data_IF_393377206623
#
_entry.id   IF_393377206623
#
_cell.length_a   1.000
_cell.length_b   1.000
_cell.length_c   1.000
_cell.angle_alpha   90.00
_cell.angle_beta   90.00
_cell.angle_gamma   90.00
#
_symmetry.space_group_name_H-M   'P 1'
#
loop_
_entity.id
_entity.type
_entity.pdbx_description
1 polymer ?
#
# COMPACT_ATOMS: atom_id res chain seq x y z
N UNK A 1 -28.91 -19.12 -8.49
CA UNK A 1 -29.02 -20.24 -7.96
C UNK A 1 -28.31 -19.82 -6.30
N UNK A 2 -28.67 -19.84 -5.21
CA UNK A 2 -27.49 -19.70 -3.81
C UNK A 2 -26.37 -20.60 -4.08
N UNK A 3 -25.36 -19.90 -3.56
CA UNK A 3 -23.86 -20.33 -3.42
C UNK A 3 -24.23 -21.58 -2.32
N UNK A 4 -23.69 -22.27 -2.40
CA UNK A 4 -23.73 -23.57 -1.09
C UNK A 4 -22.74 -22.84 0.07
N UNK A 5 -23.27 -22.78 1.12
CA UNK A 5 -22.50 -22.77 2.49
C UNK A 5 -21.09 -23.23 2.19
N UNK A 6 -19.71 -23.23 2.09
CA UNK A 6 -18.62 -24.48 2.76
C UNK A 6 -18.83 -24.09 4.05
N UNK A 7 -19.06 -25.36 4.60
CA UNK A 7 -18.65 -25.41 6.23
C UNK A 7 -17.46 -25.71 6.39
N UNK A 8 -16.40 -25.49 5.65
CA UNK A 8 -14.91 -25.90 6.31
C UNK A 8 -14.76 -23.84 6.68
N UNK A 9 -15.47 -22.62 5.80
CA UNK A 9 -14.96 -21.49 5.96
C UNK A 9 -16.04 -20.77 7.33
N UNK A 10 -17.18 -22.25 7.77
CA UNK A 10 -17.73 -21.31 9.20
C UNK A 10 -16.23 -21.02 10.05
N UNK A 11 -16.24 -20.14 10.57
CA UNK A 11 -15.05 -19.75 11.75
C UNK A 11 -16.28 -19.26 12.78
N UNK A 12 -16.18 -20.11 14.37
CA UNK A 12 -17.05 -20.49 15.18
C UNK A 12 -16.88 -18.73 15.90
N UNK A 13 -15.82 -18.38 15.82
CA UNK A 13 -15.34 -17.03 16.58
C UNK A 13 -15.97 -15.92 15.96
N UNK A 14 -16.15 -16.18 14.54
CA UNK A 14 -16.85 -14.99 13.73
C UNK A 14 -17.92 -15.16 13.12
N UNK A 15 -19.00 -15.91 13.63
CA UNK A 15 -20.12 -15.83 12.32
C UNK A 15 -20.57 -15.25 11.23
N UNK A 16 -21.26 -15.21 10.21
CA UNK A 16 -21.64 -14.34 8.92
C UNK A 16 -22.59 -13.51 9.82
N UNK A 17 -22.54 -12.45 9.15
CA UNK A 17 -23.31 -11.36 9.74
C UNK A 17 -25.12 -11.69 9.39
N UNK A 18 -25.85 -11.23 10.51
CA UNK A 18 -27.41 -11.93 9.85
C UNK A 18 -27.88 -10.21 9.73
N UNK A 19 -29.05 -10.36 9.37
CA UNK A 19 -29.55 -9.54 8.67
C UNK A 19 -30.24 -8.33 10.51
N UNK A 20 -30.37 -9.45 11.23
CA UNK A 20 -30.58 -8.71 12.53
C UNK A 20 -29.46 -8.30 13.35
N UNK A 21 -28.00 -8.59 12.90
CA UNK A 21 -27.02 -7.67 13.30
C UNK A 21 -26.73 -6.33 12.67
N UNK A 22 -27.14 -6.43 11.60
CA UNK A 22 -27.53 -4.85 10.18
C UNK A 22 -28.42 -4.35 11.10
N UNK A 23 -29.43 -4.66 11.88
CA UNK A 23 -30.40 -3.87 12.24
C UNK A 23 -30.21 -3.96 13.86
N UNK A 24 -28.82 -4.50 14.56
CA UNK A 24 -28.15 -3.66 15.68
C UNK A 24 -27.12 -2.55 15.59
N UNK A 25 -26.52 -2.11 14.24
CA UNK A 25 -25.75 -1.69 14.22
C UNK A 25 -26.37 -0.26 14.27
N UNK A 26 -24.97 0.59 14.99
CA UNK A 26 -25.02 1.85 15.53
C UNK A 26 -24.24 2.69 13.76
N UNK A 27 -25.12 4.15 13.47
CA UNK A 27 -24.35 4.62 12.44
C UNK A 27 -23.59 5.33 13.59
N UNK A 28 -21.99 6.51 12.73
CA UNK A 28 -21.16 6.99 13.13
C UNK A 28 -22.26 7.94 14.13
N UNK A 29 -23.24 8.65 13.55
CA UNK A 29 -23.41 9.66 14.33
C UNK A 29 -24.58 9.17 15.76
N UNK A 30 -24.70 8.17 15.85
CA UNK A 30 -25.23 7.43 17.26
C UNK A 30 -24.36 6.98 18.50
N UNK A 31 -22.60 7.21 17.74
CA UNK A 31 -21.87 6.63 18.62
C UNK A 31 -21.59 8.03 19.80
N UNK A 32 -20.88 7.62 20.86
CA UNK A 32 -20.66 8.71 22.01
C UNK A 32 -19.75 9.56 21.20
N UNK A 33 -19.35 10.88 21.88
CA UNK A 33 -19.18 11.99 21.00
C UNK A 33 -17.44 11.81 21.26
N UNK A 34 -17.22 11.73 22.45
CA UNK A 34 -15.47 11.44 22.67
C UNK A 34 -14.93 10.34 21.70
N UNK A 35 -15.77 8.87 21.80
CA UNK A 35 -15.47 8.10 20.47
C UNK A 35 -15.82 8.84 19.05
N UNK A 36 -16.44 9.71 18.39
CA UNK A 36 -16.67 9.83 17.42
C UNK A 36 -15.33 10.89 17.22
N UNK A 37 -15.10 11.61 17.98
CA UNK A 37 -13.64 12.99 18.18
C UNK A 37 -12.72 12.29 18.14
N UNK A 38 -12.46 10.90 18.48
CA UNK A 38 -11.24 10.10 18.20
C UNK A 38 -11.27 9.29 17.12
N UNK A 39 -12.16 9.01 16.26
CA UNK A 39 -12.39 8.60 14.78
C UNK A 39 -12.23 9.40 14.13
N UNK A 40 -12.60 10.38 14.10
CA UNK A 40 -11.77 11.95 13.37
C UNK A 40 -10.51 11.93 13.16
N UNK A 41 -9.86 11.73 14.80
CA UNK A 41 -8.71 12.09 14.51
C UNK A 41 -8.12 11.27 13.91
N UNK A 42 -8.45 9.87 13.56
CA UNK A 42 -7.58 8.92 12.85
C UNK A 42 -7.79 9.19 11.82
N UNK A 43 -8.77 9.95 10.76
CA UNK A 43 -8.97 10.42 9.72
C UNK A 43 -8.32 11.52 9.40
N UNK A 44 -7.68 11.84 10.00
CA UNK A 44 -6.68 12.69 10.17
C UNK A 44 -5.48 12.63 11.04
N UNK A 45 -5.01 10.94 10.74
CA UNK A 45 -3.79 10.68 10.44
C UNK A 45 -3.21 11.97 9.82
N UNK A 46 -1.94 12.56 10.19
CA UNK A 46 -1.05 13.84 10.67
C UNK A 46 -0.35 13.00 8.77
N UNK A 47 -1.09 14.16 7.81
CA UNK A 47 -0.84 13.91 6.58
C UNK A 47 0.96 13.14 6.14
N UNK A 48 0.59 11.76 6.12
CA UNK A 48 1.68 11.08 6.31
C UNK A 48 3.32 11.40 5.35
N UNK A 49 4.06 11.61 6.82
CA UNK A 49 4.78 12.96 6.15
C UNK A 49 5.32 12.79 4.58
N UNK A 50 5.02 13.73 3.94
CA UNK A 50 4.89 14.48 3.08
C UNK A 50 5.66 13.50 1.90
N UNK A 51 5.70 12.16 1.22
CA UNK A 51 6.46 11.23 1.20
C UNK A 51 7.04 11.97 -0.24
N UNK A 52 8.07 12.39 -0.92
CA UNK A 52 9.21 13.07 -2.01
C UNK A 52 8.04 12.33 -3.01
N UNK A 53 6.96 13.26 -3.84
CA UNK A 53 5.75 12.88 -5.01
C UNK A 53 7.01 11.59 -5.87
N UNK A 54 6.47 10.60 -5.72
CA UNK A 54 7.19 9.52 -6.85
C UNK A 54 6.72 9.15 -7.94
N UNK A 55 7.48 9.78 -8.94
CA UNK A 55 6.67 9.67 -10.64
C UNK A 55 6.86 8.44 -10.76
N UNK A 56 5.66 7.60 -11.10
CA UNK A 56 5.88 6.03 -11.91
C UNK A 56 5.82 6.43 -13.33
N UNK A 57 7.17 5.60 -13.84
CA UNK A 57 7.65 5.64 -15.13
C UNK A 57 7.20 4.10 -16.10
N UNK A 58 7.15 4.02 -17.18
CA UNK A 58 6.78 3.42 -18.07
C UNK A 58 8.04 2.44 -18.84
N UNK A 59 8.61 1.20 -18.34
CA UNK A 59 10.22 1.36 -19.46
C UNK A 59 10.31 -0.12 -19.38
N UNK A 60 10.22 -0.90 -20.53
CA UNK A 60 10.94 -2.00 -20.55
C UNK A 60 11.87 -2.49 -20.64
N UNK A 61 12.44 -3.46 -20.01
CA UNK A 61 13.70 -4.05 -19.64
C UNK A 61 13.67 -5.71 -19.76
N UNK A 62 14.85 -6.43 -21.02
CA UNK A 62 15.13 -7.94 -20.91
C UNK A 62 14.57 -8.54 -19.43
N UNK A 63 13.58 -9.65 -19.99
CA UNK A 63 13.35 -10.41 -19.06
C UNK A 63 13.82 -11.30 -18.24
N UNK A 64 15.44 -11.44 -18.90
CA UNK A 64 16.73 -12.07 -17.81
C UNK A 64 17.17 -11.11 -16.37
N UNK A 65 17.22 -9.58 -16.72
CA UNK A 65 17.34 -8.93 -15.94
C UNK A 65 15.79 -8.60 -14.93
N UNK A 66 15.02 -8.70 -15.30
CA UNK A 66 13.93 -8.72 -14.65
C UNK A 66 13.64 -9.86 -13.76
N UNK A 67 13.83 -10.98 -14.03
CA UNK A 67 14.03 -12.02 -13.17
C UNK A 67 15.16 -11.72 -11.77
N UNK A 68 16.40 -11.63 -12.88
CA UNK A 68 17.49 -11.36 -11.47
C UNK A 68 17.00 -10.85 -10.23
N UNK A 69 16.66 -9.25 -11.08
CA UNK A 69 16.45 -8.10 -10.61
C UNK A 69 15.27 -8.45 -8.94
N UNK A 70 14.07 -9.16 -9.39
CA UNK A 70 13.19 -9.49 -8.54
C UNK A 70 13.54 -10.47 -8.03
N UNK A 71 14.55 -11.58 -8.41
CA UNK A 71 14.86 -12.49 -6.83
C UNK A 71 15.97 -11.76 -5.88
N UNK A 72 16.28 -10.73 -5.56
CA UNK A 72 16.74 -10.26 -4.89
C UNK A 72 15.83 -9.59 -3.97
N UNK A 73 15.67 -10.07 -2.40
CA UNK A 73 15.16 -8.71 -1.18
C UNK A 73 15.04 -6.97 -1.72
N UNK A 74 14.02 -6.28 -1.68
CA UNK A 74 14.31 -5.09 -1.59
C UNK A 74 14.74 -4.56 -2.98
N UNK A 75 14.62 -5.39 -4.11
CA UNK A 75 14.62 -4.99 -5.80
C UNK A 75 14.73 -3.45 -5.99
N UNK A 76 13.10 -3.09 -5.50
CA UNK A 76 13.00 -1.53 -6.13
C UNK A 76 14.06 -0.92 -5.65
N UNK A 77 13.96 -0.50 -4.32
CA UNK A 77 15.36 -0.20 -3.41
C UNK A 77 16.56 0.00 -4.13
N UNK A 78 16.69 -1.00 -4.54
CA UNK A 78 18.35 -1.41 -5.21
C UNK A 78 18.30 -0.83 -6.80
N UNK A 79 17.17 -0.99 -7.24
CA UNK A 79 17.54 -0.03 -8.74
C UNK A 79 17.15 1.48 -8.91
N UNK A 80 16.59 1.58 -7.61
CA UNK A 80 16.56 3.08 -6.87
C UNK A 80 17.85 4.08 -7.40
N UNK A 81 19.08 3.19 -6.14
CA UNK A 81 19.88 3.50 -5.65
C UNK A 81 21.03 3.33 -6.97
N UNK A 82 20.85 1.81 -8.04
CA UNK A 82 21.74 1.80 -8.74
C UNK A 82 21.97 3.13 -10.05
N UNK A 83 20.45 3.39 -10.36
CA UNK A 83 19.94 4.91 -11.03
C UNK A 83 20.85 5.94 -10.46
N UNK A 84 20.75 6.67 -9.26
CA UNK A 84 21.29 7.82 -8.53
C UNK A 84 22.40 7.75 -8.67
N UNK A 85 23.19 6.64 -8.72
CA UNK A 85 24.40 6.54 -8.81
C UNK A 85 25.26 6.73 -9.81
N UNK A 86 24.24 5.73 -11.04
CA UNK A 86 24.27 5.95 -12.47
C UNK A 86 24.34 7.60 -12.69
N UNK A 87 23.59 8.19 -12.48
CA UNK A 87 23.36 9.56 -12.45
C UNK A 87 24.51 10.12 -12.17
N UNK A 88 25.03 10.13 -10.90
CA UNK A 88 26.15 10.99 -10.19
C UNK A 88 27.03 10.46 -10.93
N UNK A 89 27.41 9.52 -11.78
CA UNK A 89 28.99 9.63 -12.25
C UNK A 89 28.58 10.30 -13.70
N UNK A 90 27.38 10.14 -14.30
CA UNK A 90 27.11 11.37 -15.75
C UNK A 90 27.60 12.32 -15.54
N UNK A 91 26.85 13.18 -14.20
CA UNK A 91 27.18 14.61 -13.72
C UNK A 91 28.52 14.86 -13.62
N UNK A 92 29.36 13.90 -13.16
CA UNK A 92 30.81 14.26 -12.87
C UNK A 92 31.60 14.25 -14.54
N UNK A 93 31.46 12.97 -15.26
CA UNK A 93 31.72 13.37 -16.35
C UNK A 93 31.31 14.30 -17.36
N UNK A 94 30.23 15.08 -17.52
CA UNK A 94 29.89 16.09 -18.25
C UNK A 94 30.60 16.86 -17.96
N UNK A 95 31.09 17.38 -16.69
CA UNK A 95 31.51 18.42 -15.74
C UNK A 95 33.28 18.67 -15.81
N UNK A 96 33.60 17.35 -16.04
CA UNK A 96 34.87 17.22 -16.36
C UNK A 96 35.32 17.49 -17.78
N UNK A 97 34.45 17.36 -18.56
CA UNK A 97 34.51 17.33 -19.92
C UNK A 97 34.23 19.10 -20.75
N UNK A 98 33.74 19.75 -19.70
CA UNK A 98 33.62 21.52 -19.99
C UNK A 98 34.70 22.29 -19.16
#
# INVERSE_FOLDING_TARGET
MPKPVNPELIDDENPEWTEEDFARAKSFSQLPESLQRKLRSLKSAPEAEKKPARKQISVSLSSDVVDQLQSTANWELHLEEAIRAWLARQARRRNAAS
#
